data_IF_540498682622
#
_entry.id   IF_540498682622
#
_cell.length_a   1.000
_cell.length_b   1.000
_cell.length_c   1.000
_cell.angle_alpha   90.00
_cell.angle_beta   90.00
_cell.angle_gamma   90.00
#
_symmetry.space_group_name_H-M   'P 1'
#
loop_
_entity.id
_entity.type
_entity.pdbx_description
1 polymer ?
#
# COMPACT_ATOMS: atom_id res chain seq x y z
N UNK A 1 24.75 36.55 -2.95
CA UNK A 1 24.82 35.63 -3.78
C UNK A 1 23.41 34.88 -3.93
N UNK A 2 22.77 34.82 -4.66
CA UNK A 2 21.71 33.86 -4.25
C UNK A 2 22.43 32.24 -4.03
N UNK A 3 21.82 31.32 -3.16
CA UNK A 3 22.58 30.20 -2.63
C UNK A 3 22.02 28.70 -3.82
N UNK A 4 20.68 29.43 -4.42
CA UNK A 4 20.62 28.45 -5.55
C UNK A 4 21.58 28.39 -7.12
N UNK A 5 21.94 29.98 -7.52
CA UNK A 5 22.22 30.22 -8.27
C UNK A 5 24.17 29.95 -8.06
N UNK A 6 24.90 29.62 -6.74
CA UNK A 6 26.11 29.00 -6.50
C UNK A 6 25.89 27.45 -6.86
N UNK A 7 24.88 26.76 -6.10
CA UNK A 7 24.53 25.36 -6.14
C UNK A 7 24.05 25.16 -7.49
N UNK A 8 23.78 25.82 -8.74
CA UNK A 8 24.09 25.48 -10.26
C UNK A 8 25.09 25.40 -10.44
N UNK A 9 26.04 26.47 -10.81
CA UNK A 9 27.48 27.13 -10.81
C UNK A 9 28.18 25.70 -10.39
N UNK A 10 27.78 25.52 -9.27
CA UNK A 10 29.15 24.25 -8.65
C UNK A 10 28.42 22.65 -9.71
N UNK A 11 27.34 22.62 -9.51
CA UNK A 11 27.15 21.45 -10.52
C UNK A 11 27.63 21.54 -11.90
N UNK A 12 27.37 22.53 -12.53
CA UNK A 12 28.11 22.88 -13.97
C UNK A 12 29.50 22.74 -14.22
N UNK A 13 30.49 23.43 -12.81
CA UNK A 13 31.73 22.70 -12.93
C UNK A 13 31.84 21.58 -12.65
N UNK A 14 31.46 20.63 -11.92
CA UNK A 14 31.24 19.37 -11.59
C UNK A 14 31.77 18.33 -12.87
N UNK A 15 32.93 18.05 -12.15
CA UNK A 15 33.92 16.79 -13.99
C UNK A 15 33.08 15.45 -13.17
N UNK A 16 31.99 15.26 -13.85
CA UNK A 16 31.67 13.69 -13.48
C UNK A 16 32.37 12.86 -14.14
N UNK A 17 32.98 12.50 -15.02
CA UNK A 17 33.90 11.54 -16.05
C UNK A 17 34.77 10.96 -15.58
N UNK A 18 35.57 12.22 -14.28
CA UNK A 18 36.62 11.55 -13.34
C UNK A 18 36.35 11.24 -12.42
N UNK A 19 35.03 11.46 -11.33
CA UNK A 19 34.54 11.29 -10.72
C UNK A 19 34.54 9.49 -10.28
N UNK A 20 35.05 8.40 -9.43
CA UNK A 20 35.06 7.25 -9.66
C UNK A 20 33.57 6.73 -9.24
N UNK A 21 33.18 7.87 -7.58
CA UNK A 21 31.89 7.15 -7.34
C UNK A 21 30.75 7.87 -8.16
N UNK A 22 30.67 8.46 -8.95
CA UNK A 22 29.74 8.42 -10.04
C UNK A 22 29.54 7.46 -11.16
N UNK A 23 30.70 6.90 -11.02
CA UNK A 23 30.81 5.40 -12.08
C UNK A 23 30.00 4.37 -11.10
N UNK A 24 30.62 4.63 -10.45
CA UNK A 24 29.47 3.28 -9.07
C UNK A 24 28.20 3.28 -9.11
N UNK A 25 28.06 4.74 -9.28
CA UNK A 25 26.46 5.23 -8.73
C UNK A 25 25.36 4.65 -10.33
N UNK A 26 26.32 5.63 -11.38
CA UNK A 26 25.56 5.12 -12.61
C UNK A 26 25.60 3.98 -13.04
N UNK A 27 26.30 2.83 -13.05
CA UNK A 27 26.44 1.57 -13.41
C UNK A 27 25.55 0.62 -11.88
N UNK A 28 25.00 1.16 -10.70
CA UNK A 28 23.86 0.74 -9.98
C UNK A 28 22.80 1.59 -9.76
N UNK A 29 22.80 2.75 -10.97
CA UNK A 29 21.72 3.41 -11.18
C UNK A 29 21.13 2.21 -12.54
N UNK A 30 19.85 2.06 -12.02
CA UNK A 30 18.65 0.98 -13.04
C UNK A 30 18.20 2.48 -14.35
N UNK A 31 18.87 2.13 -15.37
CA UNK A 31 18.67 3.17 -16.14
C UNK A 31 17.01 3.95 -16.36
N UNK A 32 16.27 5.11 -15.98
CA UNK A 32 15.22 5.31 -15.71
C UNK A 32 15.51 6.85 -16.05
N UNK A 33 15.84 7.45 -16.77
CA UNK A 33 16.15 8.98 -16.72
C UNK A 33 16.76 9.62 -17.75
N UNK A 34 16.90 10.70 -18.20
CA UNK A 34 18.14 11.14 -18.93
C UNK A 34 19.76 11.20 -18.30
N UNK A 35 20.69 11.31 -18.68
CA UNK A 35 21.96 11.73 -17.99
C UNK A 35 22.31 12.53 -17.22
N UNK A 36 22.10 13.30 -17.87
CA UNK A 36 21.82 14.84 -16.78
C UNK A 36 20.52 14.77 -15.31
N UNK A 37 19.59 13.88 -15.38
CA UNK A 37 18.49 13.64 -14.11
C UNK A 37 19.59 13.14 -13.26
N UNK A 38 20.31 11.86 -13.79
CA UNK A 38 20.84 10.99 -12.62
C UNK A 38 22.08 11.67 -12.05
N UNK A 39 22.68 12.80 -13.13
CA UNK A 39 24.03 13.69 -12.73
C UNK A 39 23.57 14.54 -11.60
N UNK A 40 21.89 15.06 -11.82
CA UNK A 40 21.71 15.91 -10.73
C UNK A 40 21.19 15.25 -9.48
N UNK A 41 20.57 14.25 -9.61
CA UNK A 41 20.17 13.38 -8.30
C UNK A 41 21.49 13.40 -7.30
N UNK A 42 22.73 12.45 -8.37
CA UNK A 42 24.02 12.32 -7.74
C UNK A 42 24.27 13.15 -7.00
N UNK A 43 24.61 14.24 -7.88
CA UNK A 43 25.13 15.52 -7.09
C UNK A 43 24.53 16.05 -5.61
N UNK A 44 23.16 16.44 -6.24
CA UNK A 44 22.70 16.32 -4.80
C UNK A 44 22.97 15.38 -3.66
N UNK A 45 22.62 14.07 -3.70
CA UNK A 45 23.09 13.22 -2.78
C UNK A 45 24.33 12.92 -1.92
N UNK A 46 25.74 13.35 -3.07
CA UNK A 46 26.46 13.25 -2.45
C UNK A 46 27.85 14.21 -2.32
N UNK A 47 27.35 15.68 -3.46
CA UNK A 47 27.73 16.69 -3.57
C UNK A 47 27.45 17.61 -2.82
N UNK A 48 26.36 18.44 -3.03
CA UNK A 48 25.78 19.45 -2.21
C UNK A 48 23.90 19.21 -2.80
N UNK A 49 23.47 18.97 -1.40
CA UNK A 49 22.24 19.08 -1.15
C UNK A 49 21.46 20.04 -1.10
N UNK A 50 21.76 21.04 -1.13
CA UNK A 50 21.33 22.06 -1.98
C UNK A 50 20.57 22.69 -3.23
N UNK A 51 20.92 21.81 -4.25
CA UNK A 51 20.75 21.56 -5.70
C UNK A 51 19.05 21.26 -5.60
N UNK A 52 18.18 22.30 -6.25
CA UNK A 52 16.51 21.69 -6.54
C UNK A 52 16.94 20.93 -7.75
N UNK A 53 16.17 19.90 -7.93
CA UNK A 53 15.58 19.33 -8.91
C UNK A 53 14.82 19.59 -9.89
N UNK A 54 15.64 20.07 -10.87
CA UNK A 54 14.54 20.74 -12.08
C UNK A 54 13.38 19.83 -12.52
N UNK A 55 12.03 19.29 -12.50
CA UNK A 55 11.23 18.45 -13.16
C UNK A 55 11.50 18.74 -14.70
N UNK A 56 11.91 18.05 -14.79
CA UNK A 56 12.06 17.28 -16.60
C UNK A 56 10.60 18.07 -16.95
N UNK A 57 10.51 19.11 -17.76
CA UNK A 57 9.31 19.58 -18.11
C UNK A 57 9.43 18.98 -19.77
N UNK A 58 8.25 17.89 -19.86
CA UNK A 58 8.06 16.96 -21.36
C UNK A 58 7.22 18.82 -21.84
N UNK A 59 7.98 19.42 -22.83
CA UNK A 59 7.74 20.04 -23.77
C UNK A 59 5.92 19.71 -23.83
N UNK A 60 5.56 21.19 -23.34
CA UNK A 60 4.38 22.06 -23.57
C UNK A 60 4.10 23.52 -23.93
N UNK A 61 4.60 24.39 -24.50
CA UNK A 61 4.23 25.36 -24.92
C UNK A 61 3.25 25.52 -24.26
N UNK A 62 2.62 26.58 -23.33
CA UNK A 62 1.76 28.00 -23.49
C UNK A 62 2.37 28.87 -22.58
N UNK A 63 1.84 29.95 -22.93
CA UNK A 63 2.60 31.76 -22.25
C UNK A 63 1.29 31.84 -21.61
N UNK A 64 1.34 33.11 -20.91
CA UNK A 64 0.83 33.59 -19.79
C UNK A 64 0.42 33.08 -18.17
N UNK A 65 0.15 33.57 -17.49
CA UNK A 65 0.07 35.21 -17.22
C UNK A 65 0.46 35.31 -15.70
N UNK A 66 0.76 36.70 -14.78
CA UNK A 66 1.44 36.90 -13.83
C UNK A 66 0.19 37.09 -13.33
N UNK A 67 -0.16 36.74 -11.76
CA UNK A 67 -1.03 37.66 -10.30
C UNK A 67 0.09 37.10 -9.23
N UNK A 68 0.55 38.13 -8.81
CA UNK A 68 0.89 38.31 -7.29
C UNK A 68 -0.25 38.39 -6.32
N UNK A 69 -0.20 37.51 -5.04
CA UNK A 69 -0.99 38.38 -3.98
C UNK A 69 -0.35 37.81 -2.89
N UNK A 70 -0.13 38.70 -2.01
CA UNK A 70 0.45 38.70 -0.40
C UNK A 70 -0.49 38.99 0.53
N UNK A 71 -0.17 37.81 1.67
CA UNK A 71 -0.83 38.66 2.86
C UNK A 71 -0.43 37.95 3.89
N UNK A 72 0.48 38.15 5.00
CA UNK A 72 0.11 38.01 6.37
C UNK A 72 -0.75 38.08 7.60
N UNK A 73 -1.03 36.93 8.38
CA UNK A 73 -1.45 37.33 9.56
C UNK A 73 -1.03 36.10 10.38
N UNK A 74 -0.11 36.65 11.92
CA UNK A 74 -0.20 35.35 12.80
C UNK A 74 -1.41 35.54 13.72
N UNK A 75 -1.37 34.64 14.74
CA UNK A 75 -1.68 34.71 15.80
C UNK A 75 -2.49 33.13 16.97
N UNK A 76 -1.80 33.12 17.80
CA UNK A 76 -1.86 31.42 18.35
C UNK A 76 -3.70 31.15 19.45
N UNK A 77 -3.73 30.16 18.17
CA UNK A 77 -4.95 29.69 19.43
C UNK A 77 -5.17 27.88 19.46
N UNK A 78 -5.08 27.81 20.63
CA UNK A 78 -4.86 26.01 21.61
C UNK A 78 -5.90 25.20 21.14
N UNK A 79 -5.93 24.69 19.63
CA UNK A 79 -7.15 23.63 19.61
C UNK A 79 -6.40 22.56 19.24
N UNK A 80 -7.37 21.42 19.98
CA UNK A 80 -6.90 20.31 20.04
C UNK A 80 -6.76 19.56 18.51
N UNK A 81 -5.69 18.98 18.59
CA UNK A 81 -5.13 18.70 16.89
C UNK A 81 -6.42 17.19 16.12
N UNK A 82 -7.40 17.76 15.49
CA UNK A 82 -7.50 17.37 14.47
C UNK A 82 -6.29 16.78 13.39
N UNK A 83 -6.66 15.51 13.65
CA UNK A 83 -5.88 14.79 13.09
C UNK A 83 -6.37 14.98 11.45
N UNK A 84 -5.61 16.07 10.39
CA UNK A 84 -6.19 16.44 9.26
C UNK A 84 -5.64 15.14 8.44
N UNK A 85 -6.29 13.94 8.08
CA UNK A 85 -6.08 12.70 7.50
C UNK A 85 -5.48 12.71 5.83
N UNK A 86 -5.85 13.58 5.44
CA UNK A 86 -4.99 14.07 4.19
C UNK A 86 -3.87 14.38 4.22
N UNK A 87 -3.49 15.12 5.23
CA UNK A 87 -2.02 15.24 5.12
C UNK A 87 -1.06 14.40 6.06
N UNK A 88 -1.25 13.47 6.35
CA UNK A 88 -0.79 12.13 7.00
C UNK A 88 -0.75 10.74 6.11
N UNK A 89 -1.69 10.66 4.99
CA UNK A 89 -1.52 9.95 4.23
C UNK A 89 -0.30 10.54 2.98
N UNK A 90 0.14 11.50 2.82
CA UNK A 90 0.99 12.40 1.94
C UNK A 90 2.12 11.61 1.57
N UNK A 91 2.10 12.10 3.77
CA UNK A 91 4.03 11.68 4.28
C UNK A 91 4.52 10.51 3.96
N UNK A 92 3.57 9.37 4.38
CA UNK A 92 3.53 7.79 4.18
C UNK A 92 3.84 7.41 2.98
N UNK A 93 3.63 8.13 1.46
CA UNK A 93 3.63 8.10 0.17
C UNK A 93 5.03 7.98 -0.21
N UNK A 94 5.95 9.28 0.12
CA UNK A 94 7.46 9.87 -0.54
C UNK A 94 8.31 8.40 -0.71
N UNK A 95 8.20 7.51 0.62
CA UNK A 95 9.39 6.69 0.14
C UNK A 95 8.84 4.87 -0.85
N UNK A 96 7.57 4.93 -0.49
CA UNK A 96 7.07 3.60 -1.08
C UNK A 96 7.37 3.82 -2.84
N UNK A 97 6.23 4.87 -3.00
CA UNK A 97 6.59 5.97 -4.50
C UNK A 97 7.63 5.51 -5.70
N UNK A 98 8.77 5.74 -4.51
CA UNK A 98 10.15 5.77 -5.69
C UNK A 98 10.46 4.15 -6.13
N UNK A 99 10.21 3.27 -5.31
CA UNK A 99 10.66 1.71 -5.45
C UNK A 99 9.37 1.47 -6.46
N UNK A 100 8.40 1.55 -5.67
CA UNK A 100 6.66 0.78 -6.57
C UNK A 100 6.01 1.50 -7.70
N UNK A 101 6.57 3.21 -7.82
CA UNK A 101 6.66 3.54 -9.13
C UNK A 101 7.37 3.43 -10.30
N UNK A 102 8.65 2.90 -9.66
CA UNK A 102 9.57 2.41 -10.92
C UNK A 102 8.94 0.66 -11.15
N UNK A 103 8.50 0.28 -10.16
CA UNK A 103 7.64 -1.51 -10.96
C UNK A 103 6.60 -1.34 -11.72
N UNK A 104 5.83 -0.46 -11.49
CA UNK A 104 4.17 0.23 -12.16
C UNK A 104 4.47 0.88 -13.21
N UNK A 105 5.43 1.24 -13.26
CA UNK A 105 6.21 2.40 -14.84
C UNK A 105 6.48 1.25 -15.77
N UNK A 106 7.19 -0.02 -15.54
CA UNK A 106 7.75 -1.09 -15.90
C UNK A 106 6.58 -2.16 -16.23
N UNK A 107 5.25 -1.68 -15.83
CA UNK A 107 3.78 -2.90 -16.64
C UNK A 107 2.95 -1.45 -17.24
N UNK A 108 3.61 -0.80 -17.96
CA UNK A 108 2.75 0.25 -18.91
C UNK A 108 2.72 -0.74 -20.31
N UNK A 109 1.69 -1.24 -20.56
CA UNK A 109 0.86 -1.40 -22.05
C UNK A 109 1.19 -2.80 -22.08
N UNK A 110 1.03 -3.84 -21.38
CA UNK A 110 0.89 -5.10 -21.94
C UNK A 110 -0.88 -5.31 -21.30
N UNK A 111 -1.42 -4.93 -22.53
CA UNK A 111 -3.01 -4.53 -22.23
C UNK A 111 -3.41 -6.25 -21.91
N UNK A 112 -3.60 -6.31 -20.94
CA UNK A 112 -4.54 -7.48 -19.90
C UNK A 112 -5.34 -8.87 -20.91
N UNK A 113 -5.13 -9.36 -21.81
CA UNK A 113 -5.71 -10.12 -22.53
C UNK A 113 -7.00 -10.33 -21.77
N UNK A 114 -8.38 -9.51 -22.15
CA UNK A 114 -9.38 -9.43 -22.29
C UNK A 114 -10.03 -10.55 -21.44
N UNK A 115 -9.80 -11.75 -21.64
CA UNK A 115 -10.36 -12.99 -20.49
C UNK A 115 -9.47 -13.18 -19.72
N UNK A 116 -8.15 -13.18 -19.24
CA UNK A 116 -7.71 -12.56 -18.47
C UNK A 116 -8.71 -11.75 -16.81
N UNK A 117 -9.11 -10.51 -17.57
CA UNK A 117 -9.62 -9.70 -17.08
C UNK A 117 -10.94 -10.02 -16.51
N UNK A 118 -11.52 -10.52 -17.53
CA UNK A 118 -12.85 -11.28 -17.25
C UNK A 118 -13.10 -12.58 -16.27
N UNK A 119 -11.82 -13.25 -16.20
CA UNK A 119 -11.92 -14.04 -15.06
C UNK A 119 -11.34 -13.56 -13.78
N UNK A 120 -10.27 -12.63 -13.65
CA UNK A 120 -10.48 -12.14 -12.75
C UNK A 120 -11.46 -11.62 -12.12
N UNK A 121 -11.81 -10.69 -12.58
CA UNK A 121 -13.38 -10.01 -12.43
C UNK A 121 -14.35 -10.91 -12.09
N UNK A 122 -14.85 -12.19 -12.61
CA UNK A 122 -15.43 -13.20 -12.13
C UNK A 122 -15.10 -13.66 -10.60
N UNK A 123 -14.34 -14.05 -10.43
CA UNK A 123 -13.53 -14.07 -9.08
C UNK A 123 -13.53 -13.09 -8.25
N UNK A 124 -13.74 -12.04 -8.49
CA UNK A 124 -13.35 -10.57 -7.39
C UNK A 124 -15.47 -10.75 -7.20
N UNK A 125 -16.10 -10.96 -8.39
CA UNK A 125 -17.30 -10.92 -8.14
C UNK A 125 -17.76 -12.14 -7.10
N UNK A 126 -17.53 -12.95 -7.03
CA UNK A 126 -17.97 -14.42 -6.74
C UNK A 126 -17.45 -14.29 -5.59
N UNK A 127 -16.36 -13.81 -4.54
CA UNK A 127 -15.66 -13.50 -3.67
C UNK A 127 -16.61 -12.45 -2.68
N UNK A 128 -17.03 -11.79 -4.06
CA UNK A 128 -18.48 -10.58 -2.57
C UNK A 128 -19.43 -11.58 -2.85
N UNK A 129 -20.19 -12.17 -3.54
CA UNK A 129 -21.16 -13.01 -3.45
C UNK A 129 -20.94 -13.90 -2.70
N UNK A 130 -19.96 -14.55 -2.17
CA UNK A 130 -19.98 -15.56 -1.38
C UNK A 130 -19.99 -15.53 0.16
N UNK A 131 -19.02 -14.19 0.66
CA UNK A 131 -19.06 -13.19 1.74
C UNK A 131 -20.24 -12.35 2.00
N UNK A 132 -21.09 -12.26 1.18
CA UNK A 132 -22.83 -11.85 1.56
C UNK A 132 -23.20 -12.87 2.07
N UNK A 133 -23.36 -13.90 0.86
CA UNK A 133 -23.52 -15.57 1.91
C UNK A 133 -23.28 -15.96 2.84
N UNK A 134 -22.37 -15.46 3.42
CA UNK A 134 -21.72 -16.15 5.05
C UNK A 134 -22.52 -15.35 5.49
N UNK A 135 -22.42 -14.16 5.33
CA UNK A 135 -23.15 -13.25 6.85
C UNK A 135 -24.66 -13.53 6.48
N UNK A 136 -25.35 -14.13 5.76
CA UNK A 136 -26.66 -14.42 5.66
C UNK A 136 -26.93 -15.95 6.30
N UNK A 137 -26.22 -16.58 6.24
CA UNK A 137 -26.48 -17.77 6.14
C UNK A 137 -25.26 -18.65 7.24
N UNK A 138 -24.55 -17.61 7.33
CA UNK A 138 -23.07 -18.21 8.64
C UNK A 138 -22.62 -19.65 7.95
N UNK A 139 -23.00 -20.40 6.98
CA UNK A 139 -22.12 -21.46 6.34
C UNK A 139 -21.08 -21.37 6.15
N UNK A 140 -20.05 -22.37 6.56
CA UNK A 140 -18.59 -22.52 6.69
C UNK A 140 -18.08 -22.65 5.50
N UNK A 141 -18.76 -23.41 4.53
CA UNK A 141 -18.62 -24.09 3.01
C UNK A 141 -18.71 -22.45 1.92
N UNK A 142 -19.74 -21.19 2.61
CA UNK A 142 -19.70 -20.12 2.07
C UNK A 142 -18.64 -19.09 2.21
N UNK A 143 -18.11 -18.88 3.71
CA UNK A 143 -16.48 -18.80 3.91
C UNK A 143 -15.61 -18.79 3.48
N UNK A 144 -15.18 -20.36 3.55
CA UNK A 144 -14.68 -21.12 2.97
C UNK A 144 -14.53 -20.61 0.66
N UNK A 145 -15.33 -20.86 0.54
CA UNK A 145 -15.40 -20.28 -0.73
C UNK A 145 -14.85 -18.64 -0.86
N UNK A 146 -15.11 -18.11 -0.07
CA UNK A 146 -15.01 -16.12 -0.31
C UNK A 146 -13.60 -16.21 -0.20
N UNK A 147 -13.06 -17.09 0.96
CA UNK A 147 -11.53 -17.01 0.33
C UNK A 147 -10.61 -17.60 -0.51
N UNK A 148 -11.53 -18.61 -0.85
CA UNK A 148 -10.62 -19.86 -2.03
C UNK A 148 -10.72 -18.44 -3.52
N UNK A 149 -11.66 -18.05 -3.80
CA UNK A 149 -12.61 -16.99 -4.90
C UNK A 149 -10.81 -15.85 -4.70
N UNK A 150 -10.86 -15.60 -3.17
CA UNK A 150 -9.74 -14.07 -3.25
C UNK A 150 -8.56 -14.87 -3.41
N UNK A 151 -8.31 -15.88 -3.15
CA UNK A 151 -7.28 -16.63 -3.14
C UNK A 151 -6.54 -16.69 -4.89
N UNK A 152 -7.26 -17.21 -5.25
CA UNK A 152 -7.22 -17.85 -6.45
C UNK A 152 -7.05 -15.95 -7.12
N UNK A 153 -8.03 -15.30 -7.46
CA UNK A 153 -7.75 -13.91 -8.26
C UNK A 153 -6.61 -13.38 -7.53
N UNK A 154 -6.05 -13.06 -6.65
CA UNK A 154 -4.78 -12.75 -6.36
C UNK A 154 -3.71 -13.49 -6.47
N UNK A 155 -3.90 -14.48 -6.58
CA UNK A 155 -2.56 -15.72 -7.43
C UNK A 155 -2.73 -14.94 -8.94
N UNK A 156 -3.39 -15.14 -9.18
CA UNK A 156 -3.51 -14.88 -10.92
C UNK A 156 -3.19 -13.31 -11.12
N UNK A 157 -3.52 -12.80 -10.38
CA UNK A 157 -3.17 -11.10 -10.41
C UNK A 157 -1.51 -11.27 -10.20
N UNK A 158 -1.13 -12.00 -9.57
CA UNK A 158 0.56 -11.91 -9.15
C UNK A 158 1.45 -12.03 -10.14
N UNK A 159 0.66 -13.47 -10.29
CA UNK A 159 1.39 -14.24 -11.63
C UNK A 159 1.36 -13.17 -12.72
N UNK A 160 0.74 -12.32 -12.93
CA UNK A 160 0.41 -11.35 -14.25
C UNK A 160 1.01 -10.34 -13.72
N UNK A 161 1.38 -10.04 -12.89
CA UNK A 161 1.73 -8.32 -12.69
C UNK A 161 3.73 -9.09 -12.42
N UNK A 162 3.78 -10.28 -11.73
CA UNK A 162 5.69 -11.01 -11.45
C UNK A 162 6.09 -11.34 -12.87
N UNK A 163 4.87 -12.24 -13.62
CA UNK A 163 5.03 -13.09 -14.52
C UNK A 163 5.51 -14.50 -14.09
N UNK A 164 6.22 -15.12 -15.07
CA UNK A 164 6.51 -16.47 -14.71
C UNK A 164 7.27 -17.04 -13.81
N UNK A 165 6.89 -17.59 -12.76
CA UNK A 165 8.17 -18.17 -11.63
C UNK A 165 9.73 -18.79 -12.43
N UNK A 166 10.46 -18.02 -11.81
CA UNK A 166 11.81 -18.42 -11.74
C UNK A 166 12.40 -18.32 -10.23
N UNK A 167 13.37 -19.21 -10.07
CA UNK A 167 14.29 -19.63 -8.82
C UNK A 167 15.37 -18.56 -8.82
N UNK A 168 14.90 -17.44 -8.72
CA UNK A 168 16.07 -16.43 -9.01
C UNK A 168 15.69 -15.23 -7.36
N UNK A 169 16.69 -15.55 -6.50
CA UNK A 169 16.36 -14.55 -5.54
C UNK A 169 16.10 -13.14 -5.71
N UNK A 170 16.34 -12.56 -6.61
CA UNK A 170 15.49 -11.72 -7.35
C UNK A 170 13.86 -11.34 -7.67
N UNK A 171 13.47 -12.42 -8.25
CA UNK A 171 12.37 -12.96 -8.26
C UNK A 171 11.23 -13.05 -7.13
N UNK A 172 12.08 -13.76 -6.05
CA UNK A 172 11.21 -13.80 -5.17
C UNK A 172 11.17 -12.99 -4.31
N UNK A 173 12.58 -11.69 -4.34
CA UNK A 173 12.21 -10.61 -3.62
C UNK A 173 10.77 -9.50 -4.34
N UNK A 174 10.97 -9.74 -5.51
CA UNK A 174 9.97 -8.52 -6.43
C UNK A 174 8.50 -9.34 -5.84
N UNK A 175 8.11 -11.13 -5.67
CA UNK A 175 6.95 -11.37 -5.04
C UNK A 175 6.38 -11.31 -3.86
N UNK A 176 7.92 -10.89 -2.92
CA UNK A 176 7.48 -10.60 -1.55
C UNK A 176 6.88 -9.35 -1.39
N UNK A 177 7.18 -8.46 -2.33
CA UNK A 177 7.03 -7.08 -2.03
C UNK A 177 5.84 -6.72 -2.78
N UNK A 178 4.72 -7.65 -3.05
CA UNK A 178 3.59 -7.13 -3.93
C UNK A 178 2.79 -7.33 -2.85
N UNK A 179 1.83 -6.59 -2.99
CA UNK A 179 1.00 -6.61 -1.97
C UNK A 179 -0.01 -7.82 -2.28
N UNK A 180 -0.16 -8.19 -3.73
CA UNK A 180 -1.06 -9.12 -3.75
C UNK A 180 -0.44 -10.32 -2.37
N UNK A 181 0.67 -10.54 -2.74
CA UNK A 181 1.56 -11.67 -2.11
C UNK A 181 1.01 -11.84 -0.85
N UNK A 182 0.81 -10.35 0.05
CA UNK A 182 0.64 -10.18 1.52
C UNK A 182 -1.23 -11.17 1.66
N UNK A 183 -1.81 -10.62 0.27
CA UNK A 183 -3.27 -10.72 0.88
C UNK A 183 -3.32 -11.86 0.08
N UNK A 184 -2.42 -13.25 -0.28
CA UNK A 184 -2.22 -14.76 -0.68
C UNK A 184 -2.20 -14.78 0.63
N UNK A 185 -1.13 -14.79 1.49
CA UNK A 185 -0.89 -15.18 2.71
C UNK A 185 -1.98 -15.25 3.84
N UNK A 186 -2.88 -13.53 3.77
CA UNK A 186 -4.29 -13.41 4.57
C UNK A 186 -5.06 -14.28 4.62
N UNK A 187 -5.35 -14.66 3.05
CA UNK A 187 -6.62 -15.64 2.76
C UNK A 187 -6.43 -17.36 3.49
N UNK A 188 -4.72 -17.67 2.89
CA UNK A 188 -4.03 -18.89 3.62
C UNK A 188 -4.19 -19.26 4.75
N UNK A 189 -4.19 -18.04 5.88
CA UNK A 189 -4.02 -18.06 7.38
C UNK A 189 -5.45 -18.17 7.79
N UNK A 190 -6.51 -17.37 7.27
CA UNK A 190 -7.65 -17.09 7.54
C UNK A 190 -8.77 -18.84 7.25
N UNK A 191 -7.96 -19.13 6.14
CA UNK A 191 -8.42 -20.35 5.71
C UNK A 191 -8.60 -21.66 6.61
N UNK A 192 -7.51 -21.50 7.37
CA UNK A 192 -6.69 -22.32 8.44
C UNK A 192 -7.47 -22.22 10.05
N UNK A 193 -8.26 -20.95 10.03
CA UNK A 193 -8.37 -20.23 11.49
C UNK A 193 -9.71 -21.11 11.68
N UNK A 194 -10.16 -21.81 12.75
CA UNK A 194 -11.46 -22.18 12.84
C UNK A 194 -11.98 -21.89 14.74
N UNK A 195 -12.78 -21.38 14.91
CA UNK A 195 -14.01 -21.03 13.85
C UNK A 195 -13.86 -19.87 12.94
N UNK A 196 -14.76 -20.19 11.76
CA UNK A 196 -15.02 -18.27 10.58
C UNK A 196 -15.43 -17.51 11.65
N UNK A 197 -14.89 -16.19 11.60
CA UNK A 197 -15.16 -14.92 12.15
C UNK A 197 -15.49 -14.08 10.73
N UNK A 198 -16.84 -13.42 10.94
CA UNK A 198 -17.29 -12.58 9.70
C UNK A 198 -16.53 -10.83 9.91
N UNK A 199 -15.63 -10.65 11.13
CA UNK A 199 -14.44 -10.00 10.67
C UNK A 199 -13.14 -10.03 9.88
N UNK A 200 -12.79 -11.13 9.85
CA UNK A 200 -12.18 -11.61 8.57
C UNK A 200 -12.14 -11.21 7.17
N UNK A 201 -13.64 -11.25 6.65
CA UNK A 201 -14.34 -11.20 5.46
C UNK A 201 -14.11 -9.74 5.42
N UNK A 202 -13.95 -8.78 6.05
CA UNK A 202 -14.17 -7.48 6.05
C UNK A 202 -13.39 -6.81 4.73
N UNK A 203 -11.61 -7.26 5.26
CA UNK A 203 -10.29 -6.73 4.18
C UNK A 203 -10.78 -7.53 2.84
N UNK A 204 -10.95 -8.66 2.79
CA UNK A 204 -11.52 -9.43 1.73
C UNK A 204 -12.21 -8.66 0.80
N UNK A 205 -13.42 -8.51 1.77
CA UNK A 205 -14.63 -7.74 0.53
C UNK A 205 -14.32 -6.71 0.35
N UNK A 206 -13.73 -5.72 0.95
CA UNK A 206 -13.11 -4.32 0.73
C UNK A 206 -12.23 -4.44 -0.59
N UNK A 207 -10.71 -4.97 -0.67
CA UNK A 207 -9.99 -5.24 -1.62
C UNK A 207 -11.10 -5.73 -2.90
N UNK A 208 -12.09 -6.73 -2.90
CA UNK A 208 -12.03 -7.50 -3.86
C UNK A 208 -13.26 -6.53 -4.70
N UNK A 209 -14.37 -5.85 -3.83
CA UNK A 209 -14.91 -4.84 -4.36
C UNK A 209 -14.40 -3.65 -4.80
N UNK A 210 -13.03 -2.99 -4.20
CA UNK A 210 -12.38 -1.95 -5.39
C UNK A 210 -11.54 -2.49 -6.41
N UNK A 211 -11.11 -4.02 -6.33
CA UNK A 211 -10.66 -4.81 -7.66
C UNK A 211 -11.77 -5.15 -8.65
N UNK A 212 -13.24 -5.12 -8.46
CA UNK A 212 -14.35 -5.58 -8.90
C UNK A 212 -14.28 -4.52 -9.73
N UNK A 213 -14.59 -3.13 -9.13
CA UNK A 213 -14.61 -1.32 -9.55
C UNK A 213 -13.58 -1.27 -10.51
N UNK A 214 -12.78 -1.47 -10.02
CA UNK A 214 -11.44 -1.51 -11.26
C UNK A 214 -11.95 -2.27 -12.81
N UNK A 215 -11.93 -3.17 -12.36
CA UNK A 215 -11.77 -4.03 -13.58
C UNK A 215 -13.25 -4.12 -14.42
N UNK A 216 -14.48 -3.74 -13.63
CA UNK A 216 -15.92 -3.51 -14.23
C UNK A 216 -15.99 -2.23 -15.34
N UNK A 217 -15.24 -1.00 -14.46
CA UNK A 217 -14.93 0.32 -15.17
C UNK A 217 -13.90 0.04 -16.28
N UNK A 218 -13.28 -0.60 -16.42
CA UNK A 218 -12.77 -1.16 -18.29
C UNK A 218 -13.07 -2.21 -19.12
N UNK A 219 -13.72 -3.21 -18.43
CA UNK A 219 -14.61 -4.32 -19.18
C UNK A 219 -15.66 -3.92 -19.93
N UNK A 220 -16.68 -2.90 -19.01
CA UNK A 220 -17.98 -3.04 -19.10
C UNK A 220 -18.32 -1.98 -20.34
N UNK A 221 -17.27 -0.90 -20.58
CA UNK A 221 -17.49 -0.02 -21.77
C UNK A 221 -18.04 -0.65 -23.21
N UNK A 222 -17.10 -1.92 -23.34
CA UNK A 222 -16.80 -2.45 -24.56
C UNK A 222 -18.08 -3.78 -24.44
N UNK A 223 -18.69 -4.19 -23.42
CA UNK A 223 -19.38 -5.35 -23.40
C UNK A 223 -20.92 -4.66 -23.34
N UNK A 224 -21.54 -3.53 -22.53
CA UNK A 224 -22.59 -3.00 -22.31
C UNK A 224 -22.43 -1.63 -22.04
N UNK A 225 -22.38 -0.45 -23.10
CA UNK A 225 -22.41 0.94 -22.52
C UNK A 225 -23.41 1.45 -21.74
N UNK A 226 -24.53 0.74 -22.08
CA UNK A 226 -25.93 1.25 -21.34
C UNK A 226 -25.73 1.09 -19.85
N UNK A 227 -25.74 -0.18 -19.03
CA UNK A 227 -25.12 -0.33 -17.83
C UNK A 227 -23.76 0.16 -17.60
N UNK A 228 -22.92 0.52 -18.49
CA UNK A 228 -21.44 1.46 -18.06
C UNK A 228 -21.96 2.63 -17.26
N UNK A 229 -23.10 3.30 -18.20
CA UNK A 229 -23.49 4.77 -17.55
C UNK A 229 -24.50 4.43 -16.34
N UNK A 230 -24.98 3.63 -16.27
CA UNK A 230 -26.07 3.60 -15.15
C UNK A 230 -25.19 3.39 -13.63
N UNK A 231 -24.08 2.53 -14.01
CA UNK A 231 -23.50 1.90 -12.30
C UNK A 231 -22.06 3.17 -12.72
N UNK A 232 -22.05 4.12 -13.70
CA UNK A 232 -20.31 4.94 -13.70
C UNK A 232 -20.61 5.68 -12.70
N UNK A 233 -21.54 6.66 -11.93
CA UNK A 233 -21.30 7.10 -10.43
C UNK A 233 -20.99 6.06 -9.53
N UNK A 234 -21.23 5.15 -9.37
CA UNK A 234 -20.92 3.99 -7.86
C UNK A 234 -19.74 3.66 -8.35
N UNK A 235 -18.99 3.32 -9.70
CA UNK A 235 -18.04 3.07 -9.92
C UNK A 235 -17.07 3.79 -9.20
N UNK A 236 -17.27 5.38 -9.92
CA UNK A 236 -16.29 6.40 -9.58
C UNK A 236 -16.30 6.88 -7.89
N UNK A 237 -17.56 6.74 -7.19
CA UNK A 237 -17.90 6.58 -5.45
C UNK A 237 -16.68 5.60 -5.09
N UNK A 238 -16.55 4.37 -5.64
CA UNK A 238 -16.12 3.45 -4.74
C UNK A 238 -14.72 3.93 -5.39
N UNK A 239 -14.15 4.25 -6.53
CA UNK A 239 -12.77 4.56 -6.73
C UNK A 239 -12.19 5.97 -6.02
N UNK A 240 -13.21 6.55 -5.86
CA UNK A 240 -12.71 7.38 -5.14
C UNK A 240 -12.34 7.68 -3.48
N UNK A 241 -13.17 6.47 -3.11
CA UNK A 241 -13.19 6.10 -1.70
C UNK A 241 -12.06 5.18 -1.42
N UNK A 242 -11.39 4.62 -2.28
CA UNK A 242 -10.32 4.09 -1.89
C UNK A 242 -9.62 3.81 -1.43
N UNK A 243 -8.47 4.90 -0.81
CA UNK A 243 -8.19 5.03 0.17
C UNK A 243 -8.44 4.71 1.60
N UNK A 244 -9.79 5.39 1.34
CA UNK A 244 -10.46 4.81 3.27
C UNK A 244 -11.08 3.87 3.15
N UNK A 245 -11.36 2.80 2.25
CA UNK A 245 -11.06 0.97 1.97
C UNK A 245 -10.42 0.62 2.32
N UNK A 246 -9.12 1.49 1.38
CA UNK A 246 -7.68 0.08 2.12
C UNK A 246 -7.74 0.53 3.39
N UNK A 247 -7.62 1.85 3.76
CA UNK A 247 -7.71 2.15 5.52
C UNK A 247 -8.03 1.48 6.11
N UNK A 248 -9.77 1.21 6.04
CA UNK A 248 -10.34 0.51 7.04
C UNK A 248 -10.27 -1.30 7.00
N UNK A 249 -9.66 -1.36 5.68
CA UNK A 249 -8.89 -3.15 5.41
C UNK A 249 -7.96 -3.24 6.49
N UNK A 250 -6.97 -2.01 6.35
CA UNK A 250 -5.75 -2.19 6.99
C UNK A 250 -6.12 -2.24 8.74
N UNK A 251 -6.83 -1.34 9.31
CA UNK A 251 -7.64 -1.13 10.54
C UNK A 251 -7.85 -2.34 11.39
N UNK A 252 -8.78 -3.25 9.91
CA UNK A 252 -9.72 -4.67 10.53
C UNK A 252 -8.17 -5.42 10.68
N UNK A 253 -7.48 -5.59 10.00
CA UNK A 253 -6.14 -6.96 10.01
C UNK A 253 -5.63 -6.39 11.03
N UNK A 254 -5.39 -4.99 11.46
CA UNK A 254 -4.62 -5.15 13.09
C UNK A 254 -5.27 -5.70 14.23
N UNK A 255 -6.42 -5.22 14.11
CA UNK A 255 -8.02 -5.28 14.68
C UNK A 255 -7.96 -6.86 15.40
N UNK A 256 -7.20 -8.21 14.24
CA UNK A 256 -8.19 -9.11 13.82
C UNK A 256 -6.63 -9.99 15.10
N UNK A 257 -5.81 -9.34 14.87
CA UNK A 257 -4.56 -9.86 15.95
C UNK A 257 -4.75 -10.28 17.35
N UNK A 258 -5.57 -9.21 17.90
CA UNK A 258 -5.92 -9.87 19.40
C UNK A 258 -6.52 -11.02 19.06
N UNK A 259 -8.31 -10.74 18.15
CA UNK A 259 -8.87 -12.40 18.07
C UNK A 259 -8.31 -13.66 17.97
N UNK A 260 -7.64 -13.24 16.91
CA UNK A 260 -6.79 -14.41 16.67
C UNK A 260 -6.31 -15.14 18.02
N UNK A 261 -5.19 -13.97 18.67
CA UNK A 261 -4.48 -14.33 20.26
C UNK A 261 -5.06 -15.06 20.70
N UNK A 262 -6.19 -14.21 20.77
CA UNK A 262 -7.63 -15.08 22.29
C UNK A 262 -8.08 -16.75 21.98
N UNK A 263 -8.70 -16.78 20.55
CA UNK A 263 -8.57 -18.21 20.00
C UNK A 263 -7.68 -18.97 20.32
N UNK A 264 -6.38 -18.52 19.95
CA UNK A 264 -5.21 -19.24 19.84
C UNK A 264 -5.23 -19.62 21.23
N UNK A 265 -5.16 -18.88 22.42
CA UNK A 265 -5.26 -19.18 24.03
C UNK A 265 -6.15 -20.31 24.20
N UNK A 266 -7.35 -19.98 23.89
CA UNK A 266 -9.12 -20.86 23.89
C UNK A 266 -8.44 -22.48 23.05
N UNK A 267 -8.03 -22.35 21.95
CA UNK A 267 -8.01 -24.10 21.28
C UNK A 267 -6.36 -23.93 21.43
N UNK A 268 -5.60 -24.79 21.21
CA UNK A 268 -3.91 -24.97 21.52
C UNK A 268 -3.85 -25.34 20.08
N UNK A 269 -5.07 -26.43 19.06
CA UNK A 269 -4.78 -26.27 17.64
C UNK A 269 -4.49 -25.35 16.80
N UNK A 270 -5.12 -23.89 17.18
CA UNK A 270 -4.65 -22.53 16.51
C UNK A 270 -3.60 -21.90 17.08
N UNK A 271 -3.03 -22.71 17.62
CA UNK A 271 -1.18 -21.49 18.07
C UNK A 271 -0.60 -21.48 16.83
N UNK A 272 -0.74 -22.61 16.17
CA UNK A 272 -0.04 -22.50 14.51
C UNK A 272 -0.38 -21.92 13.84
N UNK A 273 -1.89 -21.24 13.71
CA UNK A 273 -2.24 -20.35 12.86
C UNK A 273 -2.21 -18.40 13.26
N UNK A 274 -1.26 -18.35 14.25
CA UNK A 274 -0.85 -17.43 15.02
C UNK A 274 0.63 -17.09 14.69
N UNK A 275 1.44 -18.01 13.80
CA UNK A 275 3.08 -17.81 13.52
C UNK A 275 2.58 -17.25 11.98
N UNK A 276 2.21 -18.09 11.02
CA UNK A 276 1.93 -17.38 9.29
C UNK A 276 0.84 -15.85 9.66
N UNK A 277 0.27 -15.52 10.82
CA UNK A 277 -0.36 -14.49 10.65
C UNK A 277 0.58 -13.35 11.65
N UNK A 278 1.17 -13.80 12.08
CA UNK A 278 1.93 -12.79 12.62
C UNK A 278 2.89 -12.42 11.25
N UNK A 279 3.55 -13.16 10.81
CA UNK A 279 4.30 -13.64 9.70
C UNK A 279 3.64 -12.39 8.60
N UNK A 280 2.35 -11.94 7.96
CA UNK A 280 1.82 -11.63 7.23
C UNK A 280 1.13 -10.27 8.05
N UNK A 281 1.24 -9.83 9.38
CA UNK A 281 1.20 -8.67 9.43
C UNK A 281 2.46 -8.07 9.13
N UNK A 282 3.61 -8.83 9.58
CA UNK A 282 4.71 -8.01 9.32
C UNK A 282 5.29 -7.51 8.38
N UNK A 283 4.59 -8.59 7.08
CA UNK A 283 4.95 -8.36 5.41
C UNK A 283 4.00 -6.80 5.68
N UNK A 284 2.89 -7.22 5.98
CA UNK A 284 2.35 -6.12 5.62
C UNK A 284 2.65 -4.37 5.93
N UNK A 285 3.03 -4.45 7.54
CA UNK A 285 3.59 -3.20 7.56
C UNK A 285 4.97 -2.96 7.58
N UNK A 286 5.30 -3.83 6.88
CA UNK A 286 6.51 -3.29 6.19
C UNK A 286 6.41 -2.50 5.11
N UNK A 287 5.51 -3.44 4.38
CA UNK A 287 5.64 -2.90 2.65
C UNK A 287 4.16 -1.72 2.45
N UNK A 288 3.22 -1.83 3.26
CA UNK A 288 2.06 -1.11 2.64
C UNK A 288 1.97 -0.15 3.01
N UNK A 289 1.95 0.87 2.83
CA UNK A 289 1.51 2.75 3.55
C UNK A 289 0.44 3.07 4.25
N UNK A 290 -0.33 1.76 3.83
CA UNK A 290 -1.84 2.35 4.61
C UNK A 290 -1.90 1.29 5.85
N UNK A 291 -1.34 0.42 5.62
CA UNK A 291 -0.85 -0.15 7.06
C UNK A 291 -0.06 0.37 8.29
N UNK A 292 0.79 0.96 7.93
CA UNK A 292 1.82 1.81 8.67
C UNK A 292 0.94 2.76 9.01
N UNK A 293 0.33 3.51 8.01
CA UNK A 293 -0.70 4.91 8.94
C UNK A 293 -2.14 4.14 9.95
N UNK A 294 -2.90 2.98 9.62
CA UNK A 294 -3.28 2.29 10.51
C UNK A 294 -2.89 1.68 11.84
N UNK A 295 -1.61 1.55 11.97
CA UNK A 295 -1.32 1.08 13.02
C UNK A 295 -1.11 2.78 13.78
N UNK A 296 -0.49 3.67 13.29
CA UNK A 296 -0.10 5.11 13.99
C UNK A 296 -1.53 5.55 14.42
N UNK A 297 -2.52 5.13 13.86
CA UNK A 297 -4.14 5.50 14.40
C UNK A 297 -4.49 5.01 15.14
N UNK A 298 -4.19 3.57 15.55
CA UNK A 298 -4.79 2.58 16.33
C UNK A 298 -3.74 2.69 17.52
N UNK A 299 -2.38 2.82 17.67
CA UNK A 299 -1.46 3.53 18.33
C UNK A 299 -1.99 4.44 19.35
N UNK A 300 -2.24 5.77 18.46
CA UNK A 300 -2.65 7.01 18.84
C UNK A 300 -3.94 6.98 19.79
N UNK A 301 -4.75 6.02 19.69
CA UNK A 301 -5.92 6.02 20.16
C UNK A 301 -5.77 5.25 21.38
N UNK A 302 -5.20 4.07 21.25
CA UNK A 302 -4.64 3.15 22.47
C UNK A 302 -3.87 3.79 23.62
N UNK A 303 -3.18 4.25 23.25
CA UNK A 303 -1.87 4.93 23.97
C UNK A 303 -2.86 5.74 25.65
N UNK A 304 -3.23 6.82 25.23
CA UNK A 304 -4.14 7.15 26.55
C UNK A 304 -4.92 6.40 26.93
N UNK A 305 -6.19 5.21 26.25
CA UNK A 305 -6.57 4.16 27.04
C UNK A 305 -5.45 3.73 28.20
N UNK A 306 -4.34 2.80 27.37
CA UNK A 306 -3.47 2.13 28.27
C UNK A 306 -2.87 2.89 29.52
N UNK A 307 -2.37 4.41 29.24
CA UNK A 307 -2.15 4.76 30.51
C UNK A 307 -3.29 5.56 31.43
N UNK A 308 -4.53 5.47 31.14
CA UNK A 308 -5.72 6.48 31.86
C UNK A 308 -5.97 4.86 32.48
N UNK A 309 -6.05 3.31 32.21
CA UNK A 309 -7.01 2.40 32.23
C UNK A 309 -6.31 1.23 33.12
N UNK A 310 -5.37 1.35 32.43
CA UNK A 310 -4.05 -0.22 32.60
C UNK A 310 -3.69 -0.16 33.97
N UNK A 311 -3.81 -1.38 34.72
CA UNK A 311 -3.28 -1.08 36.32
C UNK A 311 -1.28 -1.54 36.03
N UNK A 312 -0.92 -0.28 36.86
CA UNK A 312 0.71 -0.06 36.43
C UNK A 312 1.56 -1.47 36.71
N UNK A 313 0.93 -3.02 37.10
CA UNK A 313 1.91 -3.90 37.08
C UNK A 313 1.39 -4.90 35.32
N UNK A 314 0.69 -4.20 34.63
CA UNK A 314 0.50 -4.76 33.01
C UNK A 314 0.73 -3.74 31.96
N UNK A 315 1.27 -2.60 32.68
CA UNK A 315 1.98 -1.96 31.42
C UNK A 315 3.41 -2.11 30.84
N UNK A 316 4.39 -3.00 31.82
CA UNK A 316 5.35 -3.35 31.19
C UNK A 316 4.89 -4.51 30.19
N UNK A 317 3.87 -5.40 30.30
CA UNK A 317 3.60 -6.61 29.01
C UNK A 317 3.02 -5.67 27.66
N UNK A 318 2.43 -4.63 28.01
CA UNK A 318 1.82 -3.92 26.89
C UNK A 318 2.94 -3.48 26.14
N UNK A 319 3.84 -2.52 26.69
CA UNK A 319 4.78 -1.97 25.95
C UNK A 319 5.85 -3.31 25.71
N UNK A 320 6.00 -4.43 26.02
CA UNK A 320 6.72 -5.50 25.26
C UNK A 320 6.06 -5.85 24.36
N UNK A 321 4.62 -6.42 23.93
CA UNK A 321 4.13 -6.61 23.52
C UNK A 321 3.78 -5.58 21.60
N UNK A 322 3.83 -4.48 22.47
CA UNK A 322 3.87 -2.94 21.23
C UNK A 322 5.21 -2.87 21.01
N UNK A 323 6.20 -3.28 21.47
CA UNK A 323 7.49 -3.14 21.47
C UNK A 323 7.79 -4.44 19.71
N UNK A 324 7.12 -6.03 20.48
CA UNK A 324 7.34 -6.66 19.72
C UNK A 324 6.62 -6.77 18.21
N UNK A 325 5.33 -6.02 18.30
CA UNK A 325 4.44 -5.92 16.92
C UNK A 325 5.67 -5.02 16.15
N UNK A 326 6.03 -3.76 16.81
CA UNK A 326 6.82 -3.19 16.03
C UNK A 326 8.34 -3.48 16.00
N UNK A 327 8.82 -4.47 16.62
CA UNK A 327 10.20 -4.97 16.11
C UNK A 327 9.85 -6.17 14.99
N UNK A 328 8.79 -6.56 14.67
CA UNK A 328 8.24 -7.13 13.41
C UNK A 328 8.54 -6.48 12.21
N UNK A 329 8.14 -5.23 12.82
CA UNK A 329 8.01 -3.92 11.43
C UNK A 329 9.40 -3.70 11.25
N UNK A 330 10.40 -3.62 11.36
CA UNK A 330 11.95 -3.14 11.43
C UNK A 330 13.21 -3.89 10.93
N UNK A 331 13.03 -5.63 11.49
CA UNK A 331 13.76 -6.41 10.67
C UNK A 331 12.99 -6.55 8.95
#
# INVERSE_FOLDING_TARGET
>A
MDPLKAAEEQFERHDFDTDERWKEFRDNAVTTGSEEHLKRVYFRRYVNHELPLKRSQSTQDNKDDLTTRSSNSTQPSSSVSSLNWRSVVNYAQSFYRVFVQHLRRSTNSISLPRAISTILCSFQLLTIWKALLFLLDQSKKNFLAAFQFALFANIFSLLHIVGVPQMNRQWFQSLVYQEDFAFILYCFVQRSVMPPSTVSLIPIGCRSMISASELLSTLLPSISPTLYYSLSDLFQFILRSRDTVYLLSAITEIILFPIILFRSIQAPQNLFSLFPYSFFLRLRFNFSSHAQLAWRIVNSRLEPLVQNYMPLSWRPYYYRLKNFIRGLSRL
#
